data_IF_240587459091
#
_entry.id   IF_240587459091
#
_cell.length_a   1.000
_cell.length_b   1.000
_cell.length_c   1.000
_cell.angle_alpha   90.00
_cell.angle_beta   90.00
_cell.angle_gamma   90.00
#
_symmetry.space_group_name_H-M   'P 1'
#
loop_
_entity.id
_entity.type
_entity.pdbx_description
1 polymer ?
#
# COMPACT_ATOMS: atom_id res chain seq x y z
N UNK A 1 7.05 -19.29 32.97
CA UNK A 1 8.12 -19.45 31.95
C UNK A 1 8.42 -18.46 31.30
N UNK A 2 10.23 -17.52 31.68
CA UNK A 2 10.88 -17.06 31.06
C UNK A 2 10.12 -15.75 30.26
N UNK A 3 9.93 -14.88 30.47
CA UNK A 3 9.80 -13.43 30.07
C UNK A 3 11.04 -13.10 29.01
N UNK A 4 11.22 -13.55 27.37
CA UNK A 4 12.32 -13.05 26.76
C UNK A 4 12.79 -11.69 27.00
N UNK A 5 13.98 -11.01 27.13
CA UNK A 5 14.09 -9.51 26.99
C UNK A 5 13.70 -9.28 25.56
N UNK A 6 12.84 -8.10 25.77
CA UNK A 6 12.66 -7.41 24.54
C UNK A 6 13.61 -6.69 23.80
N UNK A 7 14.82 -6.88 22.77
CA UNK A 7 15.45 -6.67 21.88
C UNK A 7 15.36 -4.77 22.20
N UNK A 8 15.93 -4.48 23.07
CA UNK A 8 15.94 -2.53 22.60
C UNK A 8 16.37 -2.81 21.37
N UNK A 9 15.58 -2.49 20.59
CA UNK A 9 16.36 -1.82 18.71
C UNK A 9 16.49 -0.47 19.24
N UNK A 10 17.31 0.69 19.12
CA UNK A 10 17.91 1.86 19.29
C UNK A 10 16.62 2.40 18.76
N UNK A 11 15.97 3.31 19.37
CA UNK A 11 14.60 4.35 19.10
C UNK A 11 14.92 4.86 18.35
N UNK A 12 14.76 4.30 16.80
CA UNK A 12 14.18 4.95 15.63
C UNK A 12 13.40 6.34 15.67
N UNK A 13 13.97 7.55 16.00
CA UNK A 13 13.24 8.83 16.11
C UNK A 13 13.12 9.73 14.90
N UNK A 14 12.03 10.43 14.65
CA UNK A 14 11.39 11.44 13.58
C UNK A 14 12.67 12.38 13.35
N UNK A 15 12.70 12.74 12.35
CA UNK A 15 13.65 13.48 12.10
C UNK A 15 13.63 14.35 10.66
N UNK A 16 14.03 15.40 10.84
CA UNK A 16 13.45 16.95 10.08
C UNK A 16 13.87 16.51 8.30
N UNK A 17 14.26 15.56 8.20
CA UNK A 17 15.05 14.85 6.60
C UNK A 17 14.10 13.80 6.65
N UNK A 18 14.28 13.27 5.04
CA UNK A 18 13.61 11.86 4.99
C UNK A 18 14.76 10.86 5.25
N UNK A 19 15.25 9.88 5.89
CA UNK A 19 16.03 8.87 5.88
C UNK A 19 15.54 7.23 5.73
N UNK A 20 16.48 6.24 5.01
CA UNK A 20 15.92 4.89 5.17
C UNK A 20 17.17 4.48 5.59
N UNK A 21 16.62 3.28 6.66
CA UNK A 21 17.71 2.35 6.91
C UNK A 21 17.30 0.78 7.18
N UNK A 22 17.91 0.44 6.52
CA UNK A 22 18.46 -1.05 6.76
C UNK A 22 18.73 -1.56 8.23
N UNK A 23 17.72 -2.39 9.04
CA UNK A 23 18.55 -2.82 10.58
C UNK A 23 19.11 -4.18 10.49
N UNK A 24 18.53 -5.05 9.09
CA UNK A 24 18.18 -6.51 9.09
C UNK A 24 18.10 -6.78 7.91
N UNK A 25 18.92 -7.74 7.56
CA UNK A 25 18.56 -8.62 6.35
C UNK A 25 17.86 -10.23 6.31
N UNK A 26 17.61 -10.76 5.60
CA UNK A 26 17.54 -12.47 5.72
C UNK A 26 17.78 -12.38 3.96
N UNK A 27 18.45 -13.34 2.99
CA UNK A 27 18.42 -12.69 1.99
C UNK A 27 18.00 -11.71 1.01
N UNK A 28 17.54 -11.70 0.43
CA UNK A 28 16.75 -10.67 -0.33
C UNK A 28 15.57 -9.40 0.37
N UNK A 29 15.12 -9.85 1.37
CA UNK A 29 14.28 -9.47 2.39
C UNK A 29 15.18 -8.67 3.47
N UNK A 30 14.64 -7.19 3.56
CA UNK A 30 14.80 -6.25 4.37
C UNK A 30 14.00 -6.07 5.44
N UNK A 31 14.68 -5.44 6.55
CA UNK A 31 13.87 -4.75 7.75
C UNK A 31 14.31 -3.12 8.09
N UNK A 32 13.99 -2.75 8.59
CA UNK A 32 14.40 -1.51 8.41
C UNK A 32 13.38 -0.35 8.60
N UNK A 33 13.70 1.13 9.04
CA UNK A 33 12.96 2.04 8.65
C UNK A 33 13.13 3.48 7.92
N UNK A 34 11.55 3.77 7.74
CA UNK A 34 11.87 5.40 7.05
C UNK A 34 11.77 6.41 8.06
N UNK A 35 12.52 7.07 8.26
CA UNK A 35 12.23 8.44 8.71
C UNK A 35 11.53 9.79 8.40
N UNK A 36 10.91 10.19 8.82
CA UNK A 36 10.70 11.47 8.44
C UNK A 36 9.73 12.86 9.13
N UNK A 37 9.52 14.01 9.80
CA UNK A 37 9.07 14.62 10.41
C UNK A 37 7.90 14.30 11.22
N UNK A 38 7.32 13.70 10.38
CA UNK A 38 5.69 13.28 11.33
C UNK A 38 5.89 11.92 11.77
N UNK A 39 6.92 10.89 11.26
CA UNK A 39 6.99 10.00 12.06
C UNK A 39 7.89 8.82 11.61
N UNK A 40 8.02 7.86 12.05
CA UNK A 40 8.80 6.36 11.57
C UNK A 40 7.95 5.75 10.97
N UNK A 41 8.02 4.75 9.72
CA UNK A 41 7.62 3.80 8.73
C UNK A 41 8.32 2.36 8.98
N UNK A 42 7.83 1.67 9.88
CA UNK A 42 8.68 0.32 10.20
C UNK A 42 8.38 -0.49 8.85
N UNK A 43 9.64 -0.81 8.18
CA UNK A 43 9.55 -1.71 7.08
C UNK A 43 10.03 -3.30 7.12
N UNK A 44 9.43 -3.79 6.57
CA UNK A 44 8.24 -4.23 5.75
C UNK A 44 7.17 -3.16 5.92
N UNK A 45 6.56 -2.56 4.98
CA UNK A 45 5.25 -1.48 5.82
C UNK A 45 3.41 -1.94 4.88
N UNK A 46 2.86 -2.05 5.73
CA UNK A 46 1.82 -2.35 5.03
C UNK A 46 0.66 -0.68 5.02
N UNK A 47 0.34 -0.22 4.30
CA UNK A 47 -0.29 1.00 4.21
C UNK A 47 -1.76 1.04 4.11
N UNK A 48 -2.62 1.41 4.97
CA UNK A 48 -4.16 1.35 4.58
C UNK A 48 -4.66 2.32 3.97
N UNK A 49 -5.55 2.03 3.46
CA UNK A 49 -6.01 3.01 2.02
C UNK A 49 -6.94 3.74 2.32
N UNK A 50 -6.56 5.05 2.19
CA UNK A 50 -7.56 6.17 2.16
C UNK A 50 -8.49 6.80 1.44
N UNK A 51 -8.95 5.92 0.46
CA UNK A 51 -9.48 6.55 -0.86
C UNK A 51 -10.37 8.00 -0.79
N UNK A 52 -10.89 8.72 0.36
CA UNK A 52 -11.36 10.43 0.14
C UNK A 52 -11.09 10.43 1.64
N UNK A 53 -9.62 10.44 1.96
CA UNK A 53 -9.40 11.49 3.31
C UNK A 53 -10.41 10.44 3.99
N UNK A 54 -10.10 9.23 4.01
CA UNK A 54 -10.62 8.26 5.49
C UNK A 54 -10.31 6.39 4.88
N UNK A 55 -9.64 6.11 6.01
CA UNK A 55 -9.41 4.77 6.01
C UNK A 55 -11.33 4.06 6.19
N UNK A 56 -11.94 3.47 5.12
CA UNK A 56 -13.19 3.34 5.53
C UNK A 56 -13.42 2.44 6.16
N UNK A 57 -14.31 2.69 7.24
CA UNK A 57 -15.17 1.59 8.39
C UNK A 57 -14.07 1.78 9.53
N UNK A 58 -13.33 2.96 9.66
CA UNK A 58 -12.35 2.78 10.67
C UNK A 58 -12.66 4.59 11.60
N UNK A 59 -11.78 4.44 12.72
CA UNK A 59 -11.17 5.93 13.46
C UNK A 59 -9.97 5.85 13.11
N UNK A 60 -9.14 6.91 12.60
CA UNK A 60 -7.53 7.24 12.68
C UNK A 60 -7.13 6.58 13.82
N UNK A 61 -7.28 7.24 15.05
CA UNK A 61 -7.00 6.44 16.29
C UNK A 61 -7.03 4.97 16.36
N UNK A 62 -7.76 4.29 15.58
CA UNK A 62 -7.83 3.02 15.56
C UNK A 62 -6.81 2.20 15.00
N UNK A 63 -6.76 3.01 13.29
CA UNK A 63 -5.86 2.51 12.44
C UNK A 63 -4.35 2.35 13.19
N UNK A 64 -3.96 3.48 13.95
CA UNK A 64 -2.83 4.00 14.17
C UNK A 64 -2.78 3.05 15.35
N UNK A 65 -3.82 2.20 16.48
CA UNK A 65 -3.44 1.21 17.59
C UNK A 65 -3.04 0.09 16.87
N UNK A 66 -3.88 -0.45 15.40
CA UNK A 66 -3.30 -1.54 14.71
C UNK A 66 -1.77 -1.66 14.74
N UNK A 67 -1.09 -0.54 14.44
CA UNK A 67 0.35 -0.52 14.12
C UNK A 67 0.98 0.03 12.95
N UNK A 68 -0.13 0.69 12.13
CA UNK A 68 -0.12 1.27 11.23
C UNK A 68 0.60 2.77 11.09
N UNK A 69 1.89 2.40 10.88
CA UNK A 69 2.91 4.12 10.51
C UNK A 69 2.50 4.86 9.57
N UNK A 70 2.01 4.74 8.47
CA UNK A 70 1.55 5.62 7.33
C UNK A 70 0.08 4.64 6.85
N UNK A 71 -0.65 6.05 6.11
CA UNK A 71 -1.89 5.58 5.40
C UNK A 71 -1.62 5.79 3.84
N UNK A 72 -2.01 5.51 2.93
CA UNK A 72 -2.08 5.92 1.04
C UNK A 72 -3.69 6.88 1.17
N UNK A 73 -3.05 8.00 0.88
CA UNK A 73 -4.50 9.20 0.21
C UNK A 73 -4.59 8.84 -1.28
N UNK A 74 -5.93 8.76 -1.76
CA UNK A 74 -6.08 8.69 -2.81
C UNK A 74 -5.91 10.00 -3.54
N UNK A 75 -5.28 10.45 -4.86
CA UNK A 75 -5.33 11.79 -5.26
C UNK A 75 -6.36 11.80 -6.37
N UNK A 76 -6.27 11.51 -6.89
CA UNK A 76 -7.88 11.49 -7.97
C UNK A 76 -9.20 11.90 -7.20
N UNK A 77 -9.74 10.84 -5.90
CA UNK A 77 -10.63 11.30 -5.46
C UNK A 77 -10.68 12.37 -5.17
N UNK A 78 -9.55 13.20 -4.20
CA UNK A 78 -8.91 14.05 -3.18
C UNK A 78 -9.56 15.01 -4.26
N UNK A 79 -8.69 15.34 -5.32
CA UNK A 79 -8.92 16.71 -6.08
C UNK A 79 -10.42 16.91 -6.97
N UNK A 80 -11.06 15.87 -7.09
CA UNK A 80 -12.50 16.20 -7.29
C UNK A 80 -13.44 16.36 -6.70
N UNK A 81 -13.04 15.73 -5.33
CA UNK A 81 -13.79 16.14 -4.29
C UNK A 81 -13.71 15.54 -2.94
N UNK A 82 -12.83 16.71 -1.77
CA UNK A 82 -13.13 18.03 -1.83
C UNK A 82 -12.73 19.02 -2.70
N UNK A 83 -11.75 18.33 -3.22
CA UNK A 83 -10.66 19.64 -4.34
C UNK A 83 -9.58 19.45 -3.39
N UNK A 84 -8.09 20.02 -3.73
CA UNK A 84 -7.13 19.70 -2.99
C UNK A 84 -6.86 21.08 -2.18
N UNK A 85 -7.45 22.35 -3.34
CA UNK A 85 -7.05 23.58 -2.54
C UNK A 85 -8.08 23.87 -1.41
N UNK A 86 -9.25 23.35 -1.44
CA UNK A 86 -9.72 23.31 -0.28
C UNK A 86 -9.57 22.30 1.52
N UNK A 87 -9.22 21.34 0.76
CA UNK A 87 -8.05 20.89 1.59
C UNK A 87 -6.90 21.43 2.41
N UNK A 88 -6.03 22.15 1.35
CA UNK A 88 -5.14 23.26 1.89
C UNK A 88 -5.52 24.00 2.74
N UNK A 89 -6.66 24.53 2.32
CA UNK A 89 -7.24 26.16 3.07
C UNK A 89 -7.65 25.35 4.49
N UNK A 90 -7.87 23.96 4.39
CA UNK A 90 -8.56 23.95 5.73
C UNK A 90 -7.20 22.98 6.58
N UNK A 91 -5.94 23.32 5.89
CA UNK A 91 -4.60 23.04 7.66
C UNK A 91 -4.37 21.82 6.51
N UNK A 92 -4.57 20.95 5.28
CA UNK A 92 -3.59 20.04 4.93
C UNK A 92 -4.35 18.70 5.37
N UNK A 93 -4.12 17.66 4.30
CA UNK A 93 -4.83 16.37 4.23
C UNK A 93 -4.39 15.71 6.09
N UNK A 94 -3.63 15.82 6.82
CA UNK A 94 -3.21 15.62 7.86
C UNK A 94 -4.50 15.94 8.98
N UNK A 95 -4.47 17.18 9.05
CA UNK A 95 -5.23 18.12 9.87
C UNK A 95 -6.79 17.60 9.54
N UNK A 96 -7.22 17.74 8.17
CA UNK A 96 -8.54 17.54 7.60
C UNK A 96 -9.13 15.63 8.15
N UNK A 97 -7.87 15.11 8.11
CA UNK A 97 -8.56 13.58 8.09
C UNK A 97 -8.20 13.02 9.91
N UNK A 98 -7.87 14.06 10.34
CA UNK A 98 -7.04 12.98 12.03
C UNK A 98 -6.60 12.35 11.80
N UNK A 99 -5.12 13.03 10.43
CA UNK A 99 -3.91 11.55 10.92
C UNK A 99 -2.47 12.81 11.27
N UNK A 100 -2.18 12.67 12.58
CA UNK A 100 -0.93 13.29 12.51
C UNK A 100 0.50 12.28 11.92
N UNK A 101 0.17 11.28 11.33
CA UNK A 101 1.32 10.53 11.28
C UNK A 101 1.65 10.48 9.31
N UNK A 102 2.64 9.80 9.00
CA UNK A 102 3.33 10.01 7.38
C UNK A 102 1.77 9.73 6.64
N UNK A 103 1.17 10.28 5.67
CA UNK A 103 0.79 9.95 4.44
C UNK A 103 2.00 9.79 2.87
N UNK A 104 1.36 8.70 2.32
CA UNK A 104 1.74 8.60 1.02
C UNK A 104 0.33 8.74 0.41
N UNK A 105 0.79 10.00 -0.98
CA UNK A 105 -0.30 9.99 -2.05
C UNK A 105 -0.37 9.36 -3.30
N UNK A 106 -0.90 8.16 -4.29
CA UNK A 106 -0.99 8.17 -5.21
C UNK A 106 -0.84 9.53 -6.01
N UNK A 107 -0.25 9.38 -7.55
CA UNK A 107 -0.56 10.75 -8.09
C UNK A 107 -1.50 10.43 -8.93
N UNK A 108 -2.78 9.39 -9.01
CA UNK A 108 -3.90 9.36 -9.84
C UNK A 108 -3.84 9.03 -10.85
N UNK A 109 -3.18 8.58 -11.48
CA UNK A 109 -2.82 8.01 -12.90
C UNK A 109 -3.38 6.89 -13.08
N UNK A 110 -3.36 5.97 -12.41
CA UNK A 110 -3.93 4.67 -12.41
C UNK A 110 -5.62 4.72 -12.26
N UNK A 111 -6.17 5.50 -11.65
CA UNK A 111 -7.51 5.71 -11.51
C UNK A 111 -8.03 6.40 -12.57
N UNK A 112 -7.33 7.53 -13.45
CA UNK A 112 -7.92 8.14 -14.24
C UNK A 112 -7.80 7.38 -15.26
N UNK A 113 -6.61 6.56 -15.41
CA UNK A 113 -6.51 4.64 -16.71
C UNK A 113 -7.80 4.11 -16.58
N UNK A 114 -7.80 3.51 -14.90
CA UNK A 114 -8.88 3.00 -15.08
C UNK A 114 -10.36 3.03 -15.39
N UNK A 115 -10.52 4.25 -16.30
CA UNK A 115 -11.90 4.59 -16.88
C UNK A 115 -11.60 4.82 -18.70
N UNK A 116 -11.67 4.24 -19.01
CA UNK A 116 -11.53 4.20 -20.32
C UNK A 116 -12.06 4.88 -21.25
N UNK A 117 -13.53 4.83 -20.92
CA UNK A 117 -14.37 5.74 -21.95
C UNK A 117 -14.59 7.18 -21.42
N UNK A 118 -13.34 7.88 -20.78
CA UNK A 118 -13.69 9.51 -20.14
C UNK A 118 -12.07 9.97 -20.80
N UNK A 119 -11.29 9.55 -21.30
CA UNK A 119 -10.02 10.02 -21.35
C UNK A 119 -9.30 10.16 -22.56
N UNK A 120 -8.60 11.07 -22.61
CA UNK A 120 -7.52 11.06 -24.16
C UNK A 120 -5.98 11.56 -23.45
N UNK A 121 -5.09 10.96 -23.67
CA UNK A 121 -3.66 10.59 -23.18
C UNK A 121 -2.66 11.58 -24.15
N UNK A 122 -1.96 12.56 -23.53
CA UNK A 122 -1.31 12.95 -24.84
C UNK A 122 -0.07 12.80 -23.93
N UNK A 123 1.46 13.71 -24.89
CA UNK A 123 2.92 13.35 -23.56
C UNK A 123 2.69 14.84 -22.61
N UNK A 124 1.62 15.56 -22.95
CA UNK A 124 1.37 16.92 -21.79
C UNK A 124 0.76 16.13 -20.39
N UNK A 125 -0.30 15.36 -20.81
CA UNK A 125 -0.80 14.65 -19.43
C UNK A 125 -2.16 13.84 -19.73
N UNK A 126 -3.49 13.85 -18.77
CA UNK A 126 -4.10 12.84 -19.53
C UNK A 126 -5.47 14.07 -19.23
N UNK A 127 -6.19 14.11 -19.96
CA UNK A 127 -7.18 14.54 -19.79
C UNK A 127 -8.57 13.91 -19.51
N UNK A 128 -9.72 14.14 -18.15
CA UNK A 128 -10.58 13.69 -18.46
C UNK A 128 -12.03 13.91 -18.19
N UNK A 129 -13.35 13.14 -17.61
CA UNK A 129 -13.97 13.96 -17.23
C UNK A 129 -14.57 12.81 -15.98
N UNK A 130 -14.90 13.72 -14.36
CA UNK A 130 -15.13 13.42 -13.03
C UNK A 130 -16.50 12.08 -13.41
N UNK A 131 -16.23 11.43 -12.90
CA UNK A 131 -17.14 10.13 -12.52
C UNK A 131 -18.19 10.82 -11.45
N UNK A 132 -17.90 11.59 -10.77
CA UNK A 132 -19.05 12.67 -10.15
C UNK A 132 -19.92 13.32 -10.28
N UNK A 133 -19.23 14.18 -11.55
CA UNK A 133 -20.30 15.46 -12.00
C UNK A 133 -20.26 15.24 -13.51
N UNK A 134 -19.37 15.00 -14.50
CA UNK A 134 -19.00 15.05 -15.47
C UNK A 134 -18.24 16.25 -16.07
N UNK A 135 -17.25 17.18 -15.05
CA UNK A 135 -16.66 17.93 -15.42
C UNK A 135 -15.49 17.62 -16.24
N UNK A 136 -14.87 18.44 -16.90
CA UNK A 136 -13.62 17.70 -17.48
C UNK A 136 -12.45 18.41 -16.85
N UNK A 137 -11.71 17.50 -16.54
CA UNK A 137 -10.21 18.28 -15.79
C UNK A 137 -9.15 17.64 -16.57
N UNK A 138 -7.68 17.98 -16.04
CA UNK A 138 -6.19 17.60 -16.92
C UNK A 138 -5.34 17.36 -16.24
N UNK A 139 -5.26 16.26 -15.84
CA UNK A 139 -3.93 15.97 -14.94
C UNK A 139 -2.60 15.79 -15.53
N UNK A 140 -1.66 16.44 -15.31
CA UNK A 140 0.21 16.83 -16.02
C UNK A 140 0.72 16.01 -14.54
N UNK A 141 2.13 15.69 -14.70
CA UNK A 141 3.37 16.06 -13.98
C UNK A 141 3.32 16.69 -12.77
N UNK A 142 3.38 18.32 -13.07
CA UNK A 142 3.17 19.14 -12.52
C UNK A 142 1.96 19.25 -11.54
N UNK A 143 0.74 19.31 -12.50
CA UNK A 143 -0.47 19.26 -11.56
C UNK A 143 -0.61 18.48 -11.01
N UNK A 144 -0.33 16.91 -10.84
CA UNK A 144 -0.40 15.88 -10.29
C UNK A 144 0.67 16.31 -8.54
N UNK A 145 2.27 16.58 -9.14
CA UNK A 145 2.47 16.85 -7.95
C UNK A 145 1.87 17.99 -6.81
N UNK A 146 1.43 19.45 -7.89
CA UNK A 146 1.05 20.29 -6.90
C UNK A 146 -0.54 20.41 -6.41
N UNK A 147 -1.09 19.19 -6.49
CA UNK A 147 -2.22 18.32 -6.08
C UNK A 147 -1.91 18.10 -4.57
N UNK A 148 -0.52 16.78 -4.68
CA UNK A 148 0.23 16.25 -3.75
C UNK A 148 0.57 17.11 -2.68
N UNK A 149 0.98 18.02 -3.06
CA UNK A 149 1.75 19.39 -2.04
C UNK A 149 0.64 20.20 -1.43
N UNK A 150 -0.48 20.73 -2.27
CA UNK A 150 -1.56 20.91 -1.65
C UNK A 150 -2.17 20.16 -0.42
N UNK A 151 -2.12 19.10 -0.73
CA UNK A 151 -2.87 17.89 0.11
C UNK A 151 -1.89 17.58 1.18
N UNK A 152 -0.56 18.21 0.81
CA UNK A 152 0.36 18.15 2.44
C UNK A 152 0.95 16.63 1.87
N UNK A 153 1.17 16.04 1.70
CA UNK A 153 1.75 14.44 1.23
C UNK A 153 2.64 14.63 2.12
N UNK A 154 3.12 13.37 2.49
CA UNK A 154 5.15 13.31 3.32
C UNK A 154 5.71 12.60 2.14
N UNK A 155 5.11 11.29 1.23
CA UNK A 155 5.55 11.24 0.24
C UNK A 155 4.69 10.62 -0.91
N UNK A 156 5.38 11.88 -1.83
CA UNK A 156 4.75 12.02 -3.39
C UNK A 156 4.87 10.90 -4.03
N UNK A 157 4.13 10.36 -4.95
CA UNK A 157 4.20 9.43 -6.00
C UNK A 157 3.90 10.30 -7.36
N UNK A 158 5.21 9.65 -8.61
CA UNK A 158 5.43 10.65 -10.08
C UNK A 158 3.67 10.13 -10.51
N UNK A 159 3.43 11.06 -11.15
CA UNK A 159 2.18 10.58 -12.58
C UNK A 159 3.06 9.75 -13.47
N UNK A 160 2.62 8.29 -13.64
CA UNK A 160 2.66 7.41 -14.59
C UNK A 160 1.45 7.09 -15.75
N UNK A 161 1.87 6.19 -16.81
CA UNK A 161 0.91 5.47 -17.90
C UNK A 161 0.97 4.34 -17.23
N UNK A 162 0.06 3.38 -16.37
CA UNK A 162 -0.44 1.80 -16.12
C UNK A 162 -0.85 1.52 -17.16
N UNK A 163 -0.37 0.45 -17.92
CA UNK A 163 -1.13 -0.56 -18.73
C UNK A 163 -1.59 -1.58 -17.99
N UNK A 164 -2.53 -1.92 -18.53
CA UNK A 164 -3.61 -3.14 -18.24
C UNK A 164 -2.18 -4.66 -18.82
N UNK A 165 -2.71 -5.67 -18.13
CA UNK A 165 -1.70 -6.56 -18.61
C UNK A 165 -2.56 -8.56 -19.10
N UNK A 166 -2.40 -8.86 -20.40
CA UNK A 166 -1.03 -8.83 -20.55
C UNK A 166 -1.39 -7.77 -21.86
N UNK A 167 -0.46 -7.17 -22.34
CA UNK A 167 -0.27 -6.24 -23.15
C UNK A 167 0.46 -6.79 -24.27
N UNK A 168 0.67 -5.90 -25.61
CA UNK A 168 1.65 -5.76 -26.54
C UNK A 168 2.95 -5.02 -26.22
N UNK A 169 4.49 -5.78 -26.45
CA UNK A 169 5.53 -4.71 -26.15
C UNK A 169 5.63 -3.65 -26.12
N UNK A 170 5.08 -2.97 -27.89
CA UNK A 170 5.36 -2.13 -28.04
C UNK A 170 4.53 -0.83 -27.08
N UNK A 171 3.40 -1.68 -26.67
CA UNK A 171 2.18 -0.75 -25.77
C UNK A 171 3.08 -0.70 -24.55
N UNK A 172 3.75 -1.42 -23.51
CA UNK A 172 4.33 -1.48 -22.55
C UNK A 172 5.37 -0.77 -22.79
N UNK A 173 6.31 -0.68 -23.77
CA UNK A 173 7.51 0.28 -23.97
C UNK A 173 7.33 1.83 -24.35
N UNK A 174 6.16 1.99 -24.96
CA UNK A 174 5.65 3.35 -25.17
C UNK A 174 5.10 3.93 -24.01
N UNK A 175 4.39 3.26 -22.96
CA UNK A 175 3.88 3.73 -21.64
C UNK A 175 4.98 3.71 -20.47
N UNK A 176 5.91 3.12 -20.54
CA UNK A 176 7.16 3.00 -19.56
C UNK A 176 7.82 4.27 -20.45
N UNK A 177 8.46 4.79 -21.49
CA UNK A 177 9.27 5.76 -21.99
C UNK A 177 8.52 7.06 -21.52
N UNK A 178 6.98 6.74 -21.63
CA UNK A 178 6.50 8.36 -21.39
C UNK A 178 6.46 8.71 -19.70
N UNK A 179 6.31 7.63 -19.15
CA UNK A 179 6.14 7.35 -17.58
C UNK A 179 7.64 7.90 -17.06
N UNK A 180 8.77 7.66 -17.73
CA UNK A 180 10.39 8.12 -17.60
C UNK A 180 10.24 9.75 -17.82
N UNK A 181 9.87 10.19 -19.30
CA UNK A 181 9.77 11.59 -19.16
C UNK A 181 8.69 12.43 -18.45
N UNK A 182 7.99 11.51 -17.73
CA UNK A 182 6.88 12.32 -16.57
C UNK A 182 7.77 12.46 -15.16
N UNK A 183 8.15 10.92 -15.00
CA UNK A 183 9.44 11.10 -13.82
C UNK A 183 10.13 11.86 -13.74
N UNK A 184 10.65 12.87 -14.57
CA UNK A 184 11.33 14.03 -14.74
C UNK A 184 10.83 15.46 -14.52
N UNK A 185 9.98 15.08 -14.86
CA UNK A 185 8.69 16.55 -15.05
C UNK A 185 7.88 16.63 -13.73
N UNK A 186 7.89 15.37 -12.95
CA UNK A 186 7.36 15.09 -11.62
C UNK A 186 8.73 16.11 -10.38
N UNK A 187 10.05 15.16 -10.71
CA UNK A 187 10.90 15.39 -10.21
C UNK A 187 11.26 17.09 -9.93
N UNK A 188 11.52 17.87 -11.04
CA UNK A 188 11.42 18.78 -11.28
C UNK A 188 10.43 19.77 -10.88
N UNK A 189 9.21 19.54 -10.60
CA UNK A 189 7.64 20.50 -10.50
C UNK A 189 8.05 19.81 -9.00
N UNK A 190 8.64 18.88 -8.50
CA UNK A 190 8.47 18.69 -6.98
C UNK A 190 9.70 19.26 -6.16
N UNK A 191 10.94 19.99 -6.56
CA UNK A 191 11.77 20.67 -6.35
C UNK A 191 12.29 19.92 -4.82
N UNK A 192 13.15 20.92 -3.84
CA UNK A 192 14.25 20.09 -2.94
C UNK A 192 12.81 20.47 -1.73
N UNK A 193 13.20 19.32 -1.01
CA UNK A 193 11.90 19.06 0.57
C UNK A 193 12.55 17.90 1.08
N UNK A 194 13.57 18.30 1.71
CA UNK A 194 14.65 17.25 2.68
C UNK A 194 13.58 16.37 3.06
N UNK A 195 12.68 17.56 4.13
CA UNK A 195 11.56 16.15 5.12
C UNK A 195 11.21 15.21 4.18
N UNK A 196 10.40 15.56 2.64
CA UNK A 196 9.25 15.05 2.24
C UNK A 196 10.05 13.93 0.73
N UNK A 197 9.74 13.11 0.47
CA UNK A 197 10.03 12.07 -0.62
C UNK A 197 9.40 12.39 -1.67
N UNK A 198 9.81 12.04 -2.97
CA UNK A 198 9.19 11.87 -4.53
C UNK A 198 9.56 10.15 -4.62
N UNK A 199 8.44 9.45 -4.79
CA UNK A 199 8.84 8.50 -5.33
C UNK A 199 9.00 7.84 -6.93
N UNK A 200 9.61 7.76 -7.45
CA UNK A 200 10.05 6.93 -9.34
C UNK A 200 9.20 5.63 -9.34
N UNK A 201 8.53 5.36 -10.32
CA UNK A 201 7.52 3.86 -10.52
C UNK A 201 7.97 3.43 -11.74
N UNK A 202 8.40 2.30 -11.32
CA UNK A 202 9.22 1.67 -12.47
C UNK A 202 7.87 0.86 -13.38
N UNK A 203 8.21 1.26 -14.86
CA UNK A 203 7.63 0.30 -15.56
C UNK A 203 7.72 -0.22 -15.93
N UNK A 204 6.96 -0.97 -17.67
CA UNK A 204 7.45 -2.22 -18.45
C UNK A 204 6.55 -3.06 -18.77
N UNK A 205 5.64 -3.23 -18.18
CA UNK A 205 4.51 -4.02 -18.21
C UNK A 205 5.15 -5.87 -17.92
N UNK A 206 5.01 -7.27 -18.03
CA UNK A 206 5.48 -8.27 -18.11
C UNK A 206 6.62 -8.28 -18.85
N UNK A 207 7.32 -7.46 -19.48
CA UNK A 207 8.34 -7.51 -20.26
C UNK A 207 10.14 -7.40 -19.57
N UNK A 208 10.59 -8.19 -19.44
CA UNK A 208 11.85 -8.07 -18.37
C UNK A 208 12.94 -7.13 -19.05
N UNK A 209 13.64 -6.47 -20.09
CA UNK A 209 14.58 -5.19 -20.66
C UNK A 209 13.97 -4.08 -20.36
N UNK A 210 12.63 -4.20 -20.75
CA UNK A 210 12.12 -2.45 -20.48
C UNK A 210 11.62 -2.34 -18.90
N UNK A 211 11.57 -3.57 -18.06
CA UNK A 211 11.17 -3.54 -16.59
C UNK A 211 13.23 -2.47 -15.95
N UNK A 212 13.87 -3.45 -16.67
CA UNK A 212 15.43 -3.18 -16.29
C UNK A 212 15.93 -1.29 -17.10
N UNK A 213 15.02 -1.52 -18.10
CA UNK A 213 15.73 -0.10 -18.63
C UNK A 213 15.12 0.93 -17.78
N UNK A 214 13.36 1.00 -17.62
CA UNK A 214 12.93 1.63 -16.59
C UNK A 214 13.78 1.90 -15.05
N UNK A 215 14.00 0.92 -14.54
CA UNK A 215 14.51 0.82 -13.18
C UNK A 215 16.34 1.74 -13.13
N UNK A 216 16.72 1.85 -14.35
CA UNK A 216 18.16 2.05 -14.40
C UNK A 216 18.10 3.39 -14.39
N UNK A 217 16.82 4.28 -15.37
CA UNK A 217 16.79 5.24 -15.66
C UNK A 217 16.22 6.03 -14.42
N UNK A 218 15.52 5.63 -13.72
CA UNK A 218 14.70 6.13 -12.59
C UNK A 218 15.81 6.00 -11.46
N UNK A 219 16.77 4.84 -10.87
CA UNK A 219 17.70 5.26 -10.35
C UNK A 219 18.76 6.62 -10.62
N UNK A 220 18.92 6.44 -12.14
CA UNK A 220 19.90 7.48 -12.68
C UNK A 220 19.47 9.16 -11.77
N UNK A 221 18.07 9.16 -11.36
CA UNK A 221 17.70 10.34 -11.33
C UNK A 221 17.23 10.74 -9.91
N UNK A 222 18.01 9.58 -8.72
CA UNK A 222 18.76 9.70 -7.40
C UNK A 222 17.63 10.32 -6.57
N UNK A 223 15.96 9.71 -6.73
CA UNK A 223 15.18 9.60 -6.15
C UNK A 223 15.25 9.37 -4.80
N UNK A 224 14.61 9.25 -4.18
CA UNK A 224 14.15 8.62 -2.47
C UNK A 224 13.77 7.64 -1.72
N UNK A 225 13.13 7.23 -3.28
CA UNK A 225 12.87 5.19 -3.09
C UNK A 225 11.51 5.34 -4.59
N UNK A 226 12.09 3.81 -4.57
CA UNK A 226 11.52 3.69 -5.92
C UNK A 226 9.93 2.46 -5.95
N UNK A 227 9.02 2.51 -6.98
CA UNK A 227 8.13 2.00 -6.50
C UNK A 227 7.91 0.79 -7.63
N UNK A 228 7.31 -0.42 -7.75
CA UNK A 228 7.19 -1.41 -8.64
C UNK A 228 5.75 -0.65 -8.76
N UNK A 229 5.43 -0.55 -10.51
CA UNK A 229 4.16 0.06 -10.99
C UNK A 229 3.79 -0.81 -11.69
N UNK A 230 2.50 -0.80 -12.29
CA UNK A 230 2.27 -1.88 -13.67
C UNK A 230 1.83 -3.25 -13.26
N UNK A 231 1.54 -3.87 -12.18
CA UNK A 231 1.57 -5.44 -11.78
C UNK A 231 0.35 -5.52 -10.84
N UNK A 232 -0.41 -6.49 -10.08
CA UNK A 232 -1.65 -6.72 -9.75
C UNK A 232 -2.69 -6.14 -10.89
N UNK A 233 -2.56 -6.01 -12.17
CA UNK A 233 -3.11 -5.36 -12.96
C UNK A 233 -4.09 -6.50 -14.22
N UNK A 234 -3.77 -7.61 -13.94
CA UNK A 234 -4.35 -8.79 -14.51
C UNK A 234 -3.51 -9.91 -14.70
N UNK A 235 -1.97 -9.92 -14.59
CA UNK A 235 -1.28 -11.31 -14.76
C UNK A 235 -0.86 -11.99 -13.90
N UNK A 236 -0.50 -13.17 -13.75
CA UNK A 236 -0.63 -14.13 -13.17
C UNK A 236 0.63 -13.74 -12.44
N UNK A 237 0.00 -14.42 -10.54
CA UNK A 237 1.37 -14.51 -9.50
C UNK A 237 2.45 -14.31 -10.18
N UNK A 238 2.98 -15.57 -10.84
CA UNK A 238 4.56 -16.34 -11.17
C UNK A 238 5.08 -14.99 -11.76
N UNK A 239 4.34 -14.18 -13.20
CA UNK A 239 4.69 -13.29 -13.86
C UNK A 239 4.86 -11.86 -12.85
N UNK A 240 4.22 -11.68 -11.89
CA UNK A 240 4.43 -10.58 -10.95
C UNK A 240 5.53 -10.86 -10.21
N UNK A 241 5.91 -11.51 -9.41
CA UNK A 241 7.20 -12.30 -9.13
C UNK A 241 8.74 -11.96 -9.83
N UNK A 242 8.35 -12.64 -11.28
CA UNK A 242 9.76 -12.52 -11.77
C UNK A 242 9.65 -11.00 -12.26
N UNK A 243 8.65 -10.43 -12.00
CA UNK A 243 8.81 -8.42 -12.47
C UNK A 243 9.62 -8.15 -11.58
N UNK A 244 9.26 -8.68 -9.94
CA UNK A 244 10.05 -8.18 -8.74
C UNK A 244 11.46 -8.57 -9.08
N UNK A 245 11.79 -9.86 -9.65
CA UNK A 245 13.32 -10.46 -9.04
C UNK A 245 13.73 -9.77 -10.58
N UNK A 246 13.26 -9.22 -11.49
CA UNK A 246 13.91 -8.56 -12.77
C UNK A 246 14.46 -7.50 -11.93
N UNK A 247 13.55 -6.44 -11.51
CA UNK A 247 13.57 -5.59 -11.49
C UNK A 247 14.88 -4.59 -9.68
N UNK A 248 14.66 -5.67 -8.76
CA UNK A 248 15.75 -5.88 -7.65
C UNK A 248 16.94 -5.66 -7.93
N UNK A 249 17.45 -6.06 -8.82
CA UNK A 249 19.55 -5.84 -8.58
C UNK A 249 19.59 -4.61 -9.19
N UNK A 250 18.60 -3.71 -10.45
CA UNK A 250 18.49 -2.65 -10.81
C UNK A 250 18.16 -1.45 -9.87
N UNK A 251 17.77 -1.38 -8.50
CA UNK A 251 17.12 -0.46 -7.77
C UNK A 251 18.79 0.11 -6.85
N UNK A 252 18.60 1.37 -6.38
CA UNK A 252 19.66 1.45 -5.22
C UNK A 252 19.16 0.71 -4.13
N UNK A 253 20.05 0.05 -3.27
CA UNK A 253 19.86 -1.12 -2.42
C UNK A 253 19.41 -0.36 -0.65
N UNK A 254 20.13 1.16 -0.70
CA UNK A 254 20.23 2.18 0.19
C UNK A 254 18.61 3.08 0.42
N UNK A 255 17.81 2.59 -0.94
CA UNK A 255 16.03 3.38 -1.30
C UNK A 255 15.13 1.93 -0.94
N UNK A 256 13.93 2.82 0.10
CA UNK A 256 12.91 1.80 -0.33
C UNK A 256 12.30 1.84 -1.56
N UNK A 257 11.32 0.16 -1.33
CA UNK A 257 10.90 -0.73 -2.67
C UNK A 257 9.67 -0.39 -2.43
N UNK A 258 9.08 -0.17 -3.09
CA UNK A 258 7.30 -0.17 -2.80
C UNK A 258 6.45 -0.55 -4.23
N UNK A 259 5.61 -1.91 -3.73
CA UNK A 259 4.96 -2.80 -4.75
C UNK A 259 3.76 -2.02 -4.55
N UNK A 260 2.98 -1.63 -5.52
CA UNK A 260 1.97 -0.55 -5.74
C UNK A 260 0.44 -1.16 -5.70
N UNK A 261 -0.56 -1.57 -4.85
CA UNK A 261 -1.71 -2.10 -5.12
C UNK A 261 -1.85 -3.66 -5.42
N UNK A 262 -0.79 -4.21 -4.77
CA UNK A 262 -0.85 -6.00 -4.31
C UNK A 262 -0.99 -5.85 -2.46
N UNK A 263 -1.72 -7.38 -2.48
CA UNK A 263 -1.83 -7.12 -0.88
C UNK A 263 -2.84 -8.81 -0.87
N UNK A 264 -2.65 -9.32 -1.15
CA UNK A 264 -2.96 -10.71 -0.72
C UNK A 264 -2.21 -10.85 0.23
N UNK A 265 -2.59 -11.83 1.72
CA UNK A 265 -1.42 -12.07 2.52
C UNK A 265 -0.01 -12.90 2.06
N UNK A 266 -0.40 -13.90 1.09
CA UNK A 266 0.36 -14.63 0.28
C UNK A 266 1.37 -13.94 -0.72
N UNK A 267 1.00 -13.01 -1.27
CA UNK A 267 1.69 -12.10 -2.77
C UNK A 267 2.69 -11.38 -1.78
N UNK A 268 1.89 -10.28 0.02
CA UNK A 268 2.85 -9.89 0.52
C UNK A 268 4.42 -10.54 0.75
N UNK A 269 3.91 -11.97 1.36
CA UNK A 269 5.21 -12.23 1.60
C UNK A 269 6.08 -12.82 0.69
N UNK A 270 5.78 -13.54 -0.27
CA UNK A 270 6.70 -14.20 -1.52
C UNK A 270 6.82 -12.75 -2.06
N UNK A 271 6.46 -11.17 -1.86
CA UNK A 271 7.32 -10.03 -2.20
C UNK A 271 7.81 -9.59 -1.48
N UNK A 272 8.34 -9.67 0.03
CA UNK A 272 8.78 -9.99 1.24
C UNK A 272 10.11 -9.81 1.04
N UNK A 273 10.01 -11.51 0.98
CA UNK A 273 11.27 -12.63 0.27
C UNK A 273 11.78 -12.41 -0.91
N UNK A 274 11.23 -11.07 -1.76
CA UNK A 274 12.04 -10.48 -2.86
C UNK A 274 12.40 -9.33 -2.78
N UNK A 275 12.92 -8.98 -1.38
CA UNK A 275 13.07 -7.86 -1.19
C UNK A 275 12.36 -6.45 -1.31
N UNK A 276 10.84 -6.72 -1.70
CA UNK A 276 9.70 -5.26 -0.93
C UNK A 276 9.73 -4.99 0.49
N UNK A 277 9.59 -3.41 0.61
CA UNK A 277 9.65 -2.56 1.75
C UNK A 277 8.16 -1.99 1.98
N UNK A 278 7.57 -1.98 0.96
CA UNK A 278 6.52 -1.34 1.24
C UNK A 278 5.29 -1.97 0.42
N UNK A 279 3.98 -1.33 0.74
CA UNK A 279 2.72 -2.25 0.32
C UNK A 279 1.60 -1.43 0.28
N UNK A 280 0.56 -1.61 -0.62
CA UNK A 280 -0.75 -0.75 -0.46
C UNK A 280 -1.90 -1.49 -0.89
N UNK A 281 -3.17 -1.94 -0.33
CA UNK A 281 -3.82 -2.26 -1.03
C UNK A 281 -5.52 -2.20 -0.10
N UNK A 282 -6.42 -2.23 -0.85
CA UNK A 282 -7.55 -2.06 -0.84
C UNK A 282 -8.79 -3.40 -0.17
N UNK A 283 -7.76 -4.42 -0.42
CA UNK A 283 -8.27 -5.73 -0.49
C UNK A 283 -8.88 -5.75 1.09
N UNK A 284 -8.23 -5.64 2.37
CA UNK A 284 -8.27 -5.95 3.71
C UNK A 284 -9.67 -5.05 4.01
N UNK A 285 -9.96 -4.05 3.12
CA UNK A 285 -11.05 -3.28 4.01
C UNK A 285 -12.04 -3.61 3.19
N UNK A 286 -11.93 -4.11 1.36
CA UNK A 286 -13.13 -3.82 0.93
C UNK A 286 -13.66 -5.32 1.03
N UNK A 287 -12.31 -6.10 1.57
CA UNK A 287 -13.18 -7.66 1.73
C UNK A 287 -13.90 -7.67 2.79
N UNK A 288 -13.56 -6.96 4.38
CA UNK A 288 -14.35 -7.09 5.30
C UNK A 288 -15.79 -6.11 5.16
N UNK A 289 -15.84 -4.83 4.45
CA UNK A 289 -16.66 -4.72 3.43
C UNK A 289 -17.88 -5.95 2.96
N UNK A 290 -17.28 -6.46 2.67
CA UNK A 290 -18.03 -7.85 1.92
C UNK A 290 -18.19 -9.43 2.62
N UNK A 291 -17.95 -8.93 3.66
CA UNK A 291 -18.34 -10.38 4.81
C UNK A 291 -17.00 -11.41 4.47
N UNK A 292 -15.69 -10.84 3.59
CA UNK A 292 -14.61 -11.74 3.61
C UNK A 292 -13.80 -10.99 4.82
N UNK A 293 -12.74 -12.45 5.66
CA UNK A 293 -11.71 -11.94 6.59
C UNK A 293 -10.59 -12.86 6.03
N UNK A 294 -9.23 -11.80 6.40
CA UNK A 294 -8.07 -12.91 6.80
C UNK A 294 -7.82 -12.58 8.31
N UNK A 295 -7.38 -13.71 8.52
CA UNK A 295 -6.58 -14.68 9.89
C UNK A 295 -5.83 -15.39 9.72
N UNK A 296 -4.72 -15.84 11.02
CA UNK A 296 -3.84 -16.43 10.95
C UNK A 296 -4.27 -18.09 10.61
N UNK A 297 -5.18 -18.32 10.16
CA UNK A 297 -5.52 -19.52 9.99
C UNK A 297 -6.67 -19.49 8.36
N UNK A 298 -6.66 -18.22 7.58
CA UNK A 298 -6.21 -17.62 6.06
C UNK A 298 -7.81 -17.22 5.98
N UNK A 299 -8.49 -17.50 5.05
CA UNK A 299 -9.52 -16.69 4.42
C UNK A 299 -10.87 -17.04 5.19
N UNK A 300 -11.78 -16.63 5.88
CA UNK A 300 -12.74 -16.96 5.97
C UNK A 300 -14.32 -15.74 6.01
N UNK A 301 -15.38 -16.32 5.00
CA UNK A 301 -16.47 -15.67 4.68
C UNK A 301 -17.41 -15.87 5.82
N UNK A 302 -17.70 -15.09 6.35
CA UNK A 302 -18.66 -15.05 7.21
C UNK A 302 -20.14 -14.58 6.69
N UNK A 303 -20.16 -14.86 5.21
CA UNK A 303 -21.41 -15.56 4.87
C UNK A 303 -22.18 -16.88 4.98
N UNK A 304 -21.24 -17.93 5.18
CA UNK A 304 -21.19 -19.05 5.79
C UNK A 304 -22.39 -19.29 6.28
N UNK A 305 -23.42 -20.46 5.66
CA UNK A 305 -24.12 -20.56 6.96
C UNK A 305 -23.57 -21.65 8.12
N UNK A 306 -22.33 -22.40 7.93
CA UNK A 306 -21.69 -22.57 9.50
C UNK A 306 -21.48 -21.94 10.59
N UNK A 307 -21.06 -20.24 10.19
CA UNK A 307 -21.11 -19.61 10.98
C UNK A 307 -22.61 -18.96 12.00
N UNK A 308 -23.55 -19.38 11.75
CA UNK A 308 -24.39 -19.01 11.95
C UNK A 308 -25.17 -19.13 13.74
N UNK A 309 -24.22 -20.51 13.88
CA UNK A 309 -24.43 -20.52 15.91
C UNK A 309 -23.02 -20.46 16.23
N UNK A 310 -22.15 -20.56 15.24
CA UNK A 310 -20.53 -20.51 15.89
C UNK A 310 -20.85 -19.69 17.11
N UNK A 311 -20.40 -19.74 18.44
CA UNK A 311 -20.20 -18.79 19.68
C UNK A 311 -18.61 -18.22 19.54
N UNK A 312 -17.36 -19.23 18.87
CA UNK A 312 -16.33 -18.71 18.99
C UNK A 312 -16.16 -17.51 18.28
N UNK A 313 -15.13 -16.63 19.09
CA UNK A 313 -14.37 -15.31 17.58
C UNK A 313 -13.56 -15.93 16.89
N UNK A 314 -13.84 -14.81 15.62
CA UNK A 314 -12.72 -15.50 14.54
C UNK A 314 -11.04 -15.58 14.79
N UNK A 315 -11.02 -15.27 15.75
CA UNK A 315 -9.32 -15.01 16.14
C UNK A 315 -9.15 -14.58 18.10
N UNK A 316 -9.24 -16.12 18.23
CA UNK A 316 -9.12 -15.57 19.59
C UNK A 316 -7.57 -15.32 20.40
N UNK A 317 -6.65 -15.50 20.07
CA UNK A 317 -5.10 -14.80 20.54
C UNK A 317 -4.96 -13.25 19.60
N UNK A 318 -5.87 -12.77 18.99
CA UNK A 318 -5.85 -11.92 18.19
C UNK A 318 -5.44 -10.78 19.30
N UNK A 319 -4.52 -9.97 18.91
CA UNK A 319 -4.96 -8.74 20.03
C UNK A 319 -6.02 -7.24 19.70
N UNK A 320 -6.86 -7.66 18.17
CA UNK A 320 -7.78 -6.86 18.18
C UNK A 320 -8.64 -7.13 18.79
N UNK A 321 -9.93 -6.45 19.31
CA UNK A 321 -11.03 -6.13 20.19
C UNK A 321 -12.15 -6.86 19.40
N UNK A 322 -11.71 -6.79 17.91
CA UNK A 322 -12.85 -6.85 16.48
C UNK A 322 -13.15 -8.48 17.01
N UNK A 323 -11.71 -8.94 16.75
CA UNK A 323 -11.29 -10.34 16.37
C UNK A 323 -11.46 -11.38 17.48
N UNK A 324 -11.64 -10.82 18.19
CA UNK A 324 -11.85 -11.97 19.48
C UNK A 324 -12.74 -11.33 20.73
N UNK A 325 -13.07 -10.48 20.83
CA UNK A 325 -14.68 -9.86 21.60
C UNK A 325 -16.11 -10.38 20.79
N UNK A 326 -16.32 -10.54 19.93
CA UNK A 326 -17.65 -10.81 19.22
C UNK A 326 -17.68 -12.58 18.48
N UNK A 327 -18.86 -12.96 18.50
CA UNK A 327 -18.94 -14.33 18.25
C UNK A 327 -19.00 -14.11 16.94
N UNK A 328 -18.70 -15.28 16.09
CA UNK A 328 -18.72 -15.63 14.43
C UNK A 328 -19.60 -15.70 14.41
N UNK A 329 -21.38 -16.39 14.81
CA UNK A 329 -22.78 -15.86 14.66
C UNK A 329 -23.26 -14.48 14.67
N UNK A 330 -22.13 -13.46 15.70
CA UNK A 330 -23.00 -12.14 15.84
C UNK A 330 -22.66 -11.65 14.53
N UNK A 331 -21.30 -11.91 14.64
CA UNK A 331 -20.73 -10.88 12.92
C UNK A 331 -21.43 -11.55 11.53
N UNK A 332 -21.85 -12.92 11.75
CA UNK A 332 -22.82 -13.56 10.30
C UNK A 332 -23.91 -12.68 10.35
N UNK A 333 -24.71 -12.60 11.49
CA UNK A 333 -26.12 -11.76 11.68
C UNK A 333 -25.73 -10.15 11.11
N UNK A 334 -24.87 -9.84 11.50
CA UNK A 334 -24.67 -8.36 11.26
C UNK A 334 -23.82 -8.54 9.36
N UNK A 335 -23.66 -9.28 9.29
CA UNK A 335 -22.97 -9.39 7.41
C UNK A 335 -24.34 -9.57 6.37
N UNK A 336 -25.07 -10.56 6.96
CA UNK A 336 -26.45 -10.92 6.81
C UNK A 336 -27.41 -9.58 6.42
N UNK A 337 -27.31 -8.98 7.77
CA UNK A 337 -28.47 -7.87 7.70
C UNK A 337 -28.16 -6.93 7.44
N UNK A 338 -26.78 -6.84 6.65
CA UNK A 338 -25.89 -5.88 5.90
C UNK A 338 -25.58 -4.24 7.00
N UNK A 339 -25.71 -4.58 8.40
CA UNK A 339 -25.62 -3.40 9.18
C UNK A 339 -24.06 -2.76 9.30
N UNK A 340 -24.41 -1.88 9.19
CA UNK A 340 -22.45 -0.94 9.09
C UNK A 340 -22.03 -1.35 10.62
N UNK A 341 -21.92 -1.97 11.43
CA UNK A 341 -20.98 -2.63 12.40
C UNK A 341 -20.13 -3.58 11.72
N UNK A 342 -21.33 -4.65 11.22
CA UNK A 342 -20.85 -5.70 10.09
C UNK A 342 -19.30 -5.27 9.65
N UNK A 343 -19.68 -4.20 8.60
CA UNK A 343 -18.81 -3.73 7.64
C UNK A 343 -17.55 -3.29 8.61
N UNK A 344 -18.05 -2.52 9.75
CA UNK A 344 -16.83 -1.91 10.47
C UNK A 344 -15.97 -2.91 11.27
N UNK A 345 -16.54 -3.58 11.64
CA UNK A 345 -15.52 -4.79 12.48
C UNK A 345 -15.09 -5.77 11.79
N UNK A 346 -15.39 -5.50 10.49
CA UNK A 346 -14.76 -7.07 9.80
C UNK A 346 -13.64 -6.15 9.40
N UNK A 347 -14.13 -4.76 8.85
CA UNK A 347 -12.59 -4.17 8.51
C UNK A 347 -11.45 -4.11 9.70
N UNK A 348 -12.02 -3.88 10.66
CA UNK A 348 -11.03 -3.65 12.19
C UNK A 348 -10.03 -5.31 12.01
N UNK A 349 -10.87 -6.30 11.62
CA UNK A 349 -9.94 -7.59 11.70
C UNK A 349 -8.77 -7.81 10.87
N UNK A 350 -9.41 -7.49 9.05
CA UNK A 350 -8.53 -7.20 8.32
C UNK A 350 -7.19 -6.56 8.46
N UNK A 351 -7.80 -5.57 8.97
CA UNK A 351 -6.44 -3.87 8.93
C UNK A 351 -5.36 -4.74 10.19
N UNK A 352 -5.63 -5.35 11.29
CA UNK A 352 -5.02 -6.02 12.28
C UNK A 352 -4.01 -7.10 11.90
N UNK A 353 -5.25 -8.18 11.42
CA UNK A 353 -4.17 -9.23 10.75
C UNK A 353 -3.23 -8.92 10.06
N UNK A 354 -3.04 -7.61 8.51
CA UNK A 354 -2.21 -7.33 8.05
C UNK A 354 -1.13 -6.75 8.65
N UNK A 355 -1.45 -5.24 9.82
CA UNK A 355 0.01 -4.94 10.51
C UNK A 355 0.26 -6.23 11.47
N UNK A 356 -0.56 -7.31 12.02
CA UNK A 356 0.40 -8.34 12.64
C UNK A 356 1.58 -9.14 11.50
N UNK A 357 0.69 -9.43 10.13
CA UNK A 357 1.87 -10.30 9.59
C UNK A 357 3.14 -9.34 9.30
N UNK A 358 2.73 -8.52 9.18
CA UNK A 358 4.00 -7.03 8.64
C UNK A 358 5.04 -6.76 10.11
N UNK A 359 4.17 -6.82 11.16
CA UNK A 359 4.97 -7.45 12.08
C UNK A 359 5.49 -8.66 12.51
N UNK A 360 5.22 -9.81 12.13
CA UNK A 360 5.86 -11.17 12.27
C UNK A 360 6.98 -10.82 11.07
N UNK A 361 6.70 -10.75 9.63
CA UNK A 361 7.68 -10.42 9.24
C UNK A 361 8.96 -9.49 9.37
N UNK A 362 8.95 -8.37 10.15
CA UNK A 362 9.89 -7.62 10.53
C UNK A 362 10.99 -8.52 11.22
N UNK A 363 9.99 -9.22 12.36
CA UNK A 363 10.66 -9.60 13.73
C UNK A 363 11.28 -10.95 12.94
N UNK A 364 10.63 -12.05 11.73
CA UNK A 364 11.70 -13.01 11.19
C UNK A 364 12.67 -12.40 10.34
N UNK A 365 12.97 -11.61 9.51
CA UNK A 365 13.79 -10.95 9.31
C UNK A 365 15.06 -10.63 9.96
N UNK A 366 14.53 -10.03 11.31
CA UNK A 366 15.60 -9.60 12.24
C UNK A 366 16.17 -10.70 13.08
N UNK A 367 15.53 -11.72 12.55
CA UNK A 367 16.33 -12.89 13.71
C UNK A 367 17.12 -14.22 12.81
N UNK A 368 16.79 -13.84 11.30
CA UNK A 368 17.29 -14.87 10.32
C UNK A 368 16.63 -16.33 10.46
N UNK A 369 14.74 -15.81 10.27
CA UNK A 369 14.14 -16.79 10.21
C UNK A 369 12.99 -16.60 9.32
N UNK A 370 13.47 -15.84 8.64
CA UNK A 370 12.00 -15.80 7.29
C UNK A 370 11.53 -16.97 6.94
N UNK A 371 12.42 -18.17 6.62
CA UNK A 371 11.73 -19.03 5.99
C UNK A 371 10.95 -19.82 6.48
N UNK A 372 11.56 -19.83 7.92
CA UNK A 372 10.83 -20.89 8.79
C UNK A 372 8.78 -20.02 9.27
N UNK A 373 9.27 -18.59 8.99
CA UNK A 373 8.93 -18.15 9.70
C UNK A 373 7.14 -17.92 8.37
N UNK A 374 7.41 -18.10 7.05
CA UNK A 374 6.66 -18.19 6.11
C UNK A 374 5.82 -19.60 5.49
N UNK A 375 6.93 -20.62 6.26
CA UNK A 375 6.12 -22.08 6.19
C UNK A 375 5.44 -22.00 6.97
N UNK A 376 5.36 -21.66 8.21
CA UNK A 376 3.86 -21.96 9.32
C UNK A 376 3.47 -21.11 9.56
N UNK A 377 3.04 -19.63 8.58
CA UNK A 377 2.18 -18.76 8.43
C UNK A 377 1.15 -19.52 7.25
N UNK A 378 2.12 -20.05 6.80
CA UNK A 378 1.17 -20.95 5.27
C UNK A 378 0.49 -21.96 5.40
N UNK A 379 1.42 -22.69 6.69
CA UNK A 379 0.81 -24.31 7.33
C UNK A 379 -0.75 -23.80 8.04
N UNK A 380 -0.71 -22.58 8.59
CA UNK A 380 -1.29 -22.06 9.59
C UNK A 380 -2.84 -21.77 8.53
N UNK A 381 -2.46 -21.17 7.64
CA UNK A 381 -3.57 -21.00 5.90
C UNK A 381 -4.15 -22.52 5.78
N UNK A 382 -3.20 -23.13 5.75
CA UNK A 382 -3.86 -24.26 5.14
C UNK A 382 -4.46 -25.24 6.11
N UNK A 383 -4.09 -25.12 7.37
CA UNK A 383 -4.63 -25.94 8.23
C UNK A 383 -6.17 -25.45 8.21
N UNK A 384 -6.52 -24.06 8.18
CA UNK A 384 -8.15 -23.22 8.14
C UNK A 384 -8.17 -23.37 9.69
N UNK A 385 -9.68 -22.99 9.52
CA UNK A 385 -10.49 -22.94 10.97
C UNK A 385 -10.17 -24.08 12.00
N UNK A 386 -9.33 -24.06 12.74
CA UNK A 386 -9.62 -24.85 13.82
C UNK A 386 -11.16 -25.69 13.78
N UNK A 387 -11.57 -26.93 14.05
CA UNK A 387 -12.45 -27.80 13.94
C UNK A 387 -13.27 -27.21 15.50
#
# INVERSE_FOLDING_TARGET
MTVQPQVLQPEIAATPEFSFKVAARDGAARTGAITMPRGVIRTPAFMPVGTAATVKGMYPEQVRALGADVVLGNTYHLMLRPGAERVAKLGGLHTFMNWPHPILTDSGGFQVMSLANLRKLTDEGVTFRSHIDGSKHMLSPERSVEIQNLLGSDIVMQLDECVALPCEEKVAEKAMRLSLRWAERCKTAFGDHPGRALFGIVQGGDVPHLRVESARELAAMDLKGYAVGGLAVGEPQDVMLAMIETVEPHLPQEKPRYLMGVGTPDDIVKAVARGIDMFDCVMPTRAGRHGQIFTRFGRMNLKNAKHAEDPRPVDEQSSCPAANGWSRAYLHHLVKAEEMLGKMLLTWVNLAYYQDLMAGLRAAIAAGQLDDFIAETREDWERGEPA
#
